data_IF_109389573189
#
_entry.id   IF_109389573189
#
_cell.length_a   1.000
_cell.length_b   1.000
_cell.length_c   1.000
_cell.angle_alpha   90.00
_cell.angle_beta   90.00
_cell.angle_gamma   90.00
#
_symmetry.space_group_name_H-M   'P 1'
#
loop_
_entity.id
_entity.type
_entity.pdbx_description
1 polymer ?
#
# COMPACT_ATOMS: atom_id res chain seq x y z
N UNK A 1 -57.99 9.36 12.12
CA UNK A 1 -56.61 9.86 11.64
C UNK A 1 -54.89 9.49 12.32
N UNK A 2 -54.98 8.70 13.67
CA UNK A 2 -53.52 8.78 14.13
C UNK A 2 -53.34 7.27 13.57
N UNK A 3 -53.62 6.50 12.97
CA UNK A 3 -53.13 5.34 12.18
C UNK A 3 -52.25 5.82 10.98
N UNK A 4 -52.75 6.21 10.16
CA UNK A 4 -52.20 7.19 8.99
C UNK A 4 -50.36 7.30 9.15
N UNK A 5 -50.31 8.18 10.44
CA UNK A 5 -49.02 8.61 10.64
C UNK A 5 -47.97 7.84 10.83
N UNK A 6 -48.64 6.53 11.92
CA UNK A 6 -47.51 6.22 12.05
C UNK A 6 -47.08 5.07 11.00
N UNK A 7 -48.12 4.51 10.02
CA UNK A 7 -47.60 3.90 8.69
C UNK A 7 -46.54 4.43 7.78
N UNK A 8 -46.31 5.74 7.87
CA UNK A 8 -45.50 6.57 7.03
C UNK A 8 -44.63 6.63 7.88
N UNK A 9 -43.93 6.90 8.95
CA UNK A 9 -43.05 6.76 9.54
C UNK A 9 -42.24 5.73 10.07
N UNK A 10 -43.03 4.52 9.81
CA UNK A 10 -42.37 3.62 8.98
C UNK A 10 -41.63 3.51 8.56
N UNK A 11 -42.23 3.46 6.97
CA UNK A 11 -41.93 3.76 5.72
C UNK A 11 -40.98 4.73 5.85
N UNK A 12 -40.47 5.71 6.25
CA UNK A 12 -39.49 6.34 6.24
C UNK A 12 -38.38 5.98 7.04
N UNK A 13 -38.70 5.64 8.24
CA UNK A 13 -37.76 4.45 8.88
C UNK A 13 -37.14 3.15 8.25
N UNK A 14 -38.17 2.62 7.34
CA UNK A 14 -37.19 1.73 6.04
C UNK A 14 -36.72 1.83 4.89
N UNK A 15 -36.70 3.48 4.38
CA UNK A 15 -35.95 3.88 3.42
C UNK A 15 -34.39 4.84 4.31
N UNK A 16 -34.52 4.74 5.41
CA UNK A 16 -33.07 4.99 5.89
C UNK A 16 -31.78 3.81 5.76
N UNK A 17 -31.97 3.82 4.08
CA UNK A 17 -31.12 3.18 3.61
C UNK A 17 -30.23 3.26 4.51
N UNK A 18 -29.79 1.54 5.44
CA UNK A 18 -28.01 1.24 5.82
C UNK A 18 -27.61 1.56 4.40
N UNK A 19 -27.23 3.13 3.92
CA UNK A 19 -25.82 2.89 3.70
C UNK A 19 -24.76 2.55 4.88
N UNK A 20 -24.78 0.84 4.57
CA UNK A 20 -23.40 0.62 5.37
C UNK A 20 -22.88 0.98 4.58
N UNK A 21 -21.85 2.25 5.33
CA UNK A 21 -20.33 2.60 4.52
C UNK A 21 -19.68 1.47 5.01
N UNK A 22 -19.63 1.04 3.68
CA UNK A 22 -18.36 -0.34 3.72
C UNK A 22 -17.28 0.51 4.61
N UNK A 23 -16.73 0.13 6.19
CA UNK A 23 -15.62 0.39 6.46
C UNK A 23 -14.33 0.86 5.23
N UNK A 24 -14.03 2.23 5.14
CA UNK A 24 -13.28 1.70 4.10
C UNK A 24 -12.01 1.16 4.59
N UNK A 25 -11.90 -0.40 4.10
CA UNK A 25 -11.15 -1.24 4.27
C UNK A 25 -10.04 -1.03 3.33
N UNK A 26 -9.33 0.06 4.13
CA UNK A 26 -8.22 0.21 3.39
C UNK A 26 -6.91 -0.88 3.66
N UNK A 27 -6.79 -1.63 2.95
CA UNK A 27 -6.03 -2.70 2.74
C UNK A 27 -4.59 -1.93 1.94
N UNK A 28 -3.21 -2.45 3.19
CA UNK A 28 -1.88 -1.84 2.61
C UNK A 28 -1.00 -2.97 2.89
N UNK A 29 -0.08 -2.70 1.73
CA UNK A 29 0.71 -3.97 1.16
C UNK A 29 2.13 -3.74 1.80
N UNK A 30 2.51 -2.56 2.63
CA UNK A 30 3.98 -3.31 2.80
C UNK A 30 5.03 -3.61 2.82
N UNK A 31 4.90 -4.64 1.59
CA UNK A 31 5.54 -6.15 1.92
C UNK A 31 5.64 -6.71 3.15
N UNK A 32 4.29 -6.99 3.88
CA UNK A 32 4.37 -8.10 5.35
C UNK A 32 4.51 -9.23 4.73
N UNK A 33 5.43 -10.32 5.08
CA UNK A 33 5.27 -11.50 5.11
C UNK A 33 3.96 -12.31 5.64
N UNK A 34 3.12 -12.18 4.25
CA UNK A 34 2.04 -12.80 5.15
C UNK A 34 1.79 -13.85 5.05
N UNK A 35 2.96 -14.62 5.24
CA UNK A 35 3.20 -16.19 6.21
C UNK A 35 3.56 -16.07 7.75
N UNK A 36 3.66 -14.61 8.45
CA UNK A 36 4.14 -14.47 9.31
C UNK A 36 3.27 -13.04 10.34
N UNK A 37 1.83 -12.56 9.67
CA UNK A 37 1.61 -11.87 10.02
C UNK A 37 0.06 -12.44 10.84
N UNK A 38 -0.69 -12.13 11.36
CA UNK A 38 -1.79 -13.03 12.10
C UNK A 38 -2.90 -12.02 11.02
N UNK A 39 -3.23 -12.82 9.84
CA UNK A 39 -4.25 -12.69 8.55
C UNK A 39 -5.43 -13.34 8.91
N UNK A 40 -6.42 -12.85 7.97
CA UNK A 40 -7.59 -13.92 8.22
C UNK A 40 -7.21 -14.64 6.78
N UNK A 41 -6.46 -15.98 7.05
CA UNK A 41 -6.34 -16.67 6.24
C UNK A 41 -7.75 -16.90 5.03
N UNK A 42 -7.30 -17.17 3.49
CA UNK A 42 -8.16 -17.00 3.22
C UNK A 42 -9.54 -18.21 3.17
N UNK A 43 -10.67 -17.98 2.92
CA UNK A 43 -11.53 -18.94 2.96
C UNK A 43 -12.14 -19.49 1.48
N UNK A 44 -11.21 -19.00 0.57
CA UNK A 44 -11.72 -19.54 -0.42
C UNK A 44 -11.36 -20.55 -0.70
N UNK A 45 -13.07 -21.57 -1.45
CA UNK A 45 -13.32 -22.30 -1.86
C UNK A 45 -13.54 -23.02 -3.28
N UNK A 46 -12.95 -22.27 -4.53
CA UNK A 46 -12.78 -22.48 -5.41
C UNK A 46 -11.92 -23.58 -6.04
N UNK A 47 -11.49 -23.77 -7.19
CA UNK A 47 -10.32 -24.62 -7.93
C UNK A 47 -9.68 -23.44 -8.35
N UNK A 48 -8.40 -23.45 -7.53
CA UNK A 48 -6.65 -22.68 -8.33
C UNK A 48 -6.79 -22.88 -9.80
N UNK A 49 -6.86 -23.65 -10.22
CA UNK A 49 -6.74 -24.28 -12.04
C UNK A 49 -7.78 -23.16 -12.52
N UNK A 50 -9.28 -23.11 -12.01
CA UNK A 50 -9.87 -21.84 -12.57
C UNK A 50 -9.33 -20.72 -12.65
N UNK A 51 -9.01 -20.37 -11.63
CA UNK A 51 -8.07 -19.14 -11.34
C UNK A 51 -7.12 -18.57 -12.06
N UNK A 52 -5.96 -19.89 -12.25
CA UNK A 52 -4.89 -19.91 -12.99
C UNK A 52 -5.33 -19.54 -14.87
N UNK A 53 -6.18 -20.20 -14.99
CA UNK A 53 -6.12 -20.10 -16.26
C UNK A 53 -6.69 -19.26 -17.03
N UNK A 54 -8.37 -18.46 -15.95
CA UNK A 54 -8.37 -17.21 -15.82
C UNK A 54 -7.15 -16.24 -16.08
N UNK A 55 -6.36 -16.43 -15.09
CA UNK A 55 -5.33 -15.25 -14.99
C UNK A 55 -4.16 -15.37 -16.05
N UNK A 56 -4.41 -16.41 -16.46
CA UNK A 56 -3.48 -16.52 -17.89
C UNK A 56 -3.74 -15.93 -18.87
N UNK A 57 -4.85 -16.08 -19.09
CA UNK A 57 -5.99 -15.51 -20.17
C UNK A 57 -5.79 -13.89 -20.28
N UNK A 58 -6.25 -13.39 -18.61
CA UNK A 58 -5.97 -11.96 -18.89
C UNK A 58 -4.91 -11.30 -18.18
N UNK A 59 -3.79 -12.28 -17.98
CA UNK A 59 -2.31 -11.29 -18.13
C UNK A 59 -1.76 -12.50 -18.99
N UNK A 60 -1.46 -12.58 -20.53
CA UNK A 60 -0.41 -13.52 -21.07
C UNK A 60 0.68 -13.02 -20.38
N UNK A 61 1.41 -12.04 -20.21
CA UNK A 61 2.20 -11.35 -20.21
C UNK A 61 3.30 -12.40 -18.92
N UNK A 62 2.66 -12.35 -17.92
CA UNK A 62 2.83 -13.30 -17.16
C UNK A 62 3.26 -14.86 -17.23
N UNK A 63 2.55 -15.30 -18.33
CA UNK A 63 2.90 -16.84 -18.89
C UNK A 63 2.38 -17.56 -17.84
N UNK A 64 2.69 -19.12 -17.69
CA UNK A 64 2.27 -19.96 -16.80
C UNK A 64 1.96 -19.67 -15.36
N UNK A 65 1.00 -19.71 -14.84
CA UNK A 65 0.28 -19.31 -13.71
C UNK A 65 0.28 -19.99 -12.57
N UNK A 66 0.78 -20.57 -11.40
CA UNK A 66 0.31 -21.07 -10.16
C UNK A 66 -0.11 -20.21 -9.29
N UNK A 67 -1.09 -20.45 -8.33
CA UNK A 67 -1.40 -19.52 -7.83
C UNK A 67 -1.71 -20.04 -6.28
N UNK A 68 -1.63 -19.46 -5.28
CA UNK A 68 -2.77 -20.08 -3.76
C UNK A 68 -3.34 -18.80 -3.55
N UNK A 69 -3.97 -18.46 -2.86
CA UNK A 69 -4.87 -18.08 -1.85
C UNK A 69 -4.28 -17.93 -0.56
N UNK A 70 -4.37 -16.10 0.02
CA UNK A 70 -3.58 -16.19 0.88
C UNK A 70 -4.60 -15.16 2.20
N UNK A 71 -5.34 -14.59 1.73
CA UNK A 71 -6.27 -13.60 2.47
C UNK A 71 -7.45 -13.03 1.74
N UNK A 72 -7.89 -13.04 2.59
CA UNK A 72 -9.89 -12.26 1.90
C UNK A 72 -10.21 -10.94 1.63
N UNK A 73 -10.14 -10.30 1.67
CA UNK A 73 -10.63 -8.61 1.60
C UNK A 73 -12.55 -8.71 1.43
N UNK A 74 -12.72 -8.07 2.16
CA UNK A 74 -14.32 -7.24 2.49
C UNK A 74 -14.66 -6.31 2.23
N UNK A 75 -14.02 -5.82 0.56
CA UNK A 75 -14.30 -4.87 -0.09
C UNK A 75 -15.66 -4.53 -0.56
N UNK A 76 -16.69 -5.35 -0.53
CA UNK A 76 -17.94 -5.07 -0.97
C UNK A 76 -18.48 -6.26 -0.29
N UNK A 77 -19.78 -6.09 -0.11
CA UNK A 77 -21.12 -7.10 0.07
C UNK A 77 -21.58 -8.06 -0.95
N UNK A 78 -21.17 -6.96 -2.01
CA UNK A 78 -21.85 -7.62 -3.30
C UNK A 78 -21.02 -8.70 -4.42
N UNK A 79 -19.89 -8.72 -4.00
CA UNK A 79 -18.92 -9.50 -4.46
C UNK A 79 -17.70 -10.17 -3.48
N UNK A 80 -17.05 -10.87 -3.76
CA UNK A 80 -15.69 -11.54 -2.84
C UNK A 80 -14.54 -10.90 -3.32
N UNK A 81 -13.79 -10.47 -2.09
CA UNK A 81 -12.60 -10.42 -3.32
C UNK A 81 -11.15 -11.11 -2.59
N UNK A 82 -10.60 -11.62 -3.24
CA UNK A 82 -9.32 -12.78 -2.34
C UNK A 82 -8.21 -12.38 -3.07
N UNK A 83 -6.97 -12.41 -2.34
CA UNK A 83 -6.31 -11.94 -2.43
C UNK A 83 -4.77 -13.58 -3.10
N UNK A 84 -4.27 -13.46 -3.82
CA UNK A 84 -3.42 -14.86 -4.56
C UNK A 84 -2.02 -14.54 -4.35
N UNK A 85 -1.29 -15.06 -4.42
CA UNK A 85 0.27 -14.92 -4.75
C UNK A 85 0.45 -16.04 -5.16
N UNK A 86 1.79 -15.96 -6.17
CA UNK A 86 2.27 -16.53 -7.24
C UNK A 86 2.74 -17.93 -6.27
N UNK A 87 2.68 -19.10 -6.20
CA UNK A 87 3.67 -20.15 -6.00
C UNK A 87 4.59 -20.12 -5.96
N UNK A 88 5.62 -20.07 -4.94
CA UNK A 88 6.71 -19.46 -5.01
C UNK A 88 7.98 -21.03 -6.18
N UNK A 89 8.99 -19.84 -6.81
CA UNK A 89 9.71 -20.39 -7.77
C UNK A 89 10.71 -19.86 -7.32
N UNK A 90 11.96 -21.23 -7.28
CA UNK A 90 12.99 -20.98 -6.69
C UNK A 90 13.97 -19.92 -7.21
N UNK A 91 13.47 -19.32 -8.40
CA UNK A 91 14.06 -18.33 -9.26
C UNK A 91 14.42 -17.34 -8.56
N UNK A 92 13.57 -16.60 -6.94
CA UNK A 92 13.10 -15.50 -6.60
C UNK A 92 12.92 -14.32 -7.87
N UNK A 93 11.60 -14.55 -8.72
CA UNK A 93 11.67 -13.22 -9.56
C UNK A 93 10.63 -13.26 -9.20
N UNK A 94 10.09 -11.79 -9.42
CA UNK A 94 9.07 -11.42 -8.72
C UNK A 94 8.11 -11.65 -9.93
N UNK A 95 7.10 -12.54 -9.53
CA UNK A 95 6.03 -12.44 -9.68
C UNK A 95 4.79 -11.78 -9.11
N UNK A 96 3.76 -11.03 -9.97
CA UNK A 96 2.82 -10.07 -9.51
C UNK A 96 2.00 -11.28 -9.03
N UNK A 97 0.93 -10.51 -7.88
CA UNK A 97 0.43 -11.13 -6.87
C UNK A 97 -1.31 -10.73 -7.82
N UNK A 98 -2.04 -11.19 -7.12
CA UNK A 98 -3.25 -11.20 -7.66
C UNK A 98 -4.19 -10.77 -6.94
N UNK A 99 -5.31 -9.58 -7.23
CA UNK A 99 -6.63 -9.25 -6.43
C UNK A 99 -7.46 -10.04 -7.27
N UNK A 100 -9.01 -10.52 -6.98
CA UNK A 100 -9.40 -11.74 -7.68
C UNK A 100 -10.92 -11.18 -7.10
N UNK A 101 -12.06 -10.78 -7.44
CA UNK A 101 -12.99 -10.87 -7.25
C UNK A 101 -14.13 -11.83 -8.15
N UNK A 102 -14.85 -12.39 -7.11
CA UNK A 102 -15.91 -13.59 -7.14
C UNK A 102 -17.25 -13.12 -7.26
N UNK A 103 -18.15 -13.49 -7.88
CA UNK A 103 -19.67 -13.68 -7.11
C UNK A 103 -20.01 -14.61 -6.11
N UNK A 104 -20.90 -14.33 -5.48
CA UNK A 104 -21.20 -15.39 -4.11
C UNK A 104 -21.05 -17.02 -4.56
N UNK A 105 -21.31 -17.45 -5.63
CA UNK A 105 -20.90 -18.65 -6.57
C UNK A 105 -19.69 -19.08 -6.86
N UNK A 106 -18.95 -18.41 -6.35
CA UNK A 106 -17.12 -18.24 -6.81
C UNK A 106 -17.03 -18.16 -8.10
N UNK A 107 -18.02 -17.44 -9.15
CA UNK A 107 -17.61 -17.58 -10.57
C UNK A 107 -16.81 -16.16 -10.77
N UNK A 108 -15.61 -16.20 -11.33
CA UNK A 108 -14.62 -14.88 -11.55
C UNK A 108 -15.12 -13.88 -12.37
N UNK A 109 -15.47 -12.90 -11.73
CA UNK A 109 -15.89 -11.21 -12.36
C UNK A 109 -14.68 -10.64 -12.97
N UNK A 110 -13.41 -10.20 -11.64
CA UNK A 110 -12.65 -9.83 -12.76
C UNK A 110 -11.44 -9.73 -11.70
N UNK A 111 -10.38 -9.25 -12.49
CA UNK A 111 -8.34 -9.37 -11.74
C UNK A 111 -7.83 -8.59 -11.96
N UNK A 112 -6.94 -7.86 -10.98
CA UNK A 112 -6.00 -6.91 -11.08
C UNK A 112 -4.91 -7.84 -10.63
N UNK A 113 -3.86 -7.47 -11.77
CA UNK A 113 -2.36 -7.99 -10.92
C UNK A 113 -1.72 -6.80 -10.57
N UNK A 114 -0.88 -6.81 -9.57
CA UNK A 114 -0.14 -5.85 -8.68
C UNK A 114 1.09 -6.69 -8.16
N UNK A 115 1.98 -6.13 -7.54
CA UNK A 115 3.62 -6.45 -7.20
C UNK A 115 3.13 -5.87 -5.66
N UNK A 116 3.94 -6.59 -4.95
CA UNK A 116 3.76 -6.53 -3.26
C UNK A 116 4.97 -6.07 -3.06
N UNK A 117 6.10 -6.50 -4.08
CA UNK A 117 7.50 -5.48 -4.21
C UNK A 117 7.86 -5.80 -4.98
N UNK A 118 9.29 -4.38 -5.39
CA UNK A 118 9.75 -4.24 -6.56
C UNK A 118 11.47 -4.68 -6.35
N UNK A 119 12.08 -5.45 -7.83
CA UNK A 119 13.14 -5.59 -7.14
C UNK A 119 13.96 -4.94 -7.83
N UNK A 120 15.26 -3.80 -6.81
CA UNK A 120 16.18 -2.58 -7.31
C UNK A 120 17.69 -3.46 -7.36
N UNK A 121 18.76 -3.01 -8.42
CA UNK A 121 19.32 -3.56 -8.32
C UNK A 121 20.29 -2.64 -7.03
N UNK A 122 21.43 -3.30 -6.34
CA UNK A 122 22.11 -2.56 -5.72
C UNK A 122 23.44 -3.34 -6.01
N UNK A 123 24.52 -2.50 -5.21
CA UNK A 123 26.12 -3.09 -5.03
C UNK A 123 26.17 -4.46 -4.46
N UNK A 124 24.96 -4.78 -3.62
CA UNK A 124 25.17 -6.26 -3.33
C UNK A 124 24.29 -6.84 -3.52
N UNK A 125 23.47 -6.42 -4.20
CA UNK A 125 22.52 -7.69 -4.71
C UNK A 125 21.19 -7.11 -5.68
N UNK A 126 20.16 -7.59 -5.52
CA UNK A 126 18.82 -7.43 -6.04
C UNK A 126 18.10 -7.28 -4.78
N UNK A 127 17.63 -5.67 -4.24
CA UNK A 127 17.09 -5.72 -2.68
C UNK A 127 15.37 -5.42 -3.41
N UNK A 128 14.50 -6.05 -2.65
CA UNK A 128 13.06 -6.19 -2.84
C UNK A 128 12.34 -4.95 -1.78
N UNK A 129 12.21 -3.80 -2.97
CA UNK A 129 11.07 -2.61 -2.22
C UNK A 129 9.80 -2.96 -1.85
N UNK A 130 9.10 -3.04 -1.19
CA UNK A 130 7.85 -2.80 -0.38
C UNK A 130 6.68 -2.18 -1.35
N UNK A 131 5.73 -2.90 -2.23
CA UNK A 131 4.59 -1.68 -2.86
C UNK A 131 3.25 -1.99 -1.95
N UNK A 132 3.21 -0.31 -1.75
CA UNK A 132 1.85 -0.36 -1.30
C UNK A 132 0.75 -0.56 -2.25
N UNK A 133 0.01 -1.28 -2.07
CA UNK A 133 -1.43 -0.93 -2.74
C UNK A 133 -2.57 -0.66 -2.20
N UNK A 134 -3.18 -0.03 -2.28
CA UNK A 134 -4.62 0.56 -0.99
C UNK A 134 -5.85 0.34 -1.98
N UNK A 135 -6.59 -0.22 -1.11
CA UNK A 135 -8.24 -0.78 -1.59
C UNK A 135 -9.02 0.16 -0.65
N UNK A 136 -10.56 0.53 -1.39
CA UNK A 136 -11.57 1.57 -0.68
C UNK A 136 -12.61 0.99 -1.33
N UNK A 137 -13.50 1.71 -0.83
CA UNK A 137 -15.00 0.91 -1.25
C UNK A 137 -15.62 1.08 -2.70
N UNK A 138 -14.51 1.66 -3.62
CA UNK A 138 -14.70 1.69 -5.01
C UNK A 138 -13.66 2.27 -6.18
N UNK A 139 -12.27 1.82 -5.19
CA UNK A 139 -11.49 2.14 -6.01
C UNK A 139 -9.95 0.98 -5.70
N UNK A 140 -9.10 0.89 -6.50
CA UNK A 140 -7.61 0.55 -6.07
C UNK A 140 -6.74 1.15 -6.51
N UNK A 141 -5.52 1.33 -5.57
CA UNK A 141 -4.17 2.30 -5.88
C UNK A 141 -3.24 1.39 -5.69
N UNK A 142 -2.18 1.28 -6.63
CA UNK A 142 -0.91 0.54 -6.92
C UNK A 142 -0.05 1.36 -7.13
N UNK A 143 0.80 1.41 -6.20
CA UNK A 143 2.27 2.27 -6.22
C UNK A 143 3.47 1.70 -6.54
N UNK A 144 3.92 1.57 -7.59
CA UNK A 144 5.04 0.57 -7.99
C UNK A 144 6.57 1.64 -8.74
N UNK A 145 7.21 1.67 -7.79
CA UNK A 145 8.05 2.42 -7.81
C UNK A 145 8.30 4.02 -8.04
N UNK A 146 7.94 4.73 -8.77
CA UNK A 146 7.52 6.34 -9.14
C UNK A 146 6.44 6.30 -9.94
N UNK A 147 5.35 5.26 -10.12
CA UNK A 147 4.04 5.22 -10.66
C UNK A 147 3.13 4.74 -9.33
N UNK A 148 1.96 5.54 -9.98
CA UNK A 148 0.95 5.33 -9.00
C UNK A 148 -0.31 4.92 -9.72
N UNK A 149 -0.66 3.90 -9.74
CA UNK A 149 -1.77 3.72 -10.76
C UNK A 149 -3.85 3.88 -10.07
N UNK A 150 -4.47 4.45 -10.58
CA UNK A 150 -5.74 3.77 -9.43
C UNK A 150 -6.81 3.31 -11.07
N UNK A 151 -7.30 2.21 -10.62
CA UNK A 151 -8.56 1.42 -10.64
C UNK A 151 -9.62 1.88 -10.18
N UNK A 152 -11.00 1.79 -11.03
CA UNK A 152 -11.97 1.21 -10.54
C UNK A 152 -12.33 0.40 -10.82
N UNK A 153 -12.94 0.41 -9.13
CA UNK A 153 -14.10 -1.23 -8.94
C UNK A 153 -15.83 -0.79 -9.39
N UNK A 154 -16.22 -1.65 -9.96
CA UNK A 154 -17.96 -1.17 -10.29
C UNK A 154 -18.31 -1.96 -8.96
N UNK A 155 -19.42 -1.73 -8.88
CA UNK A 155 -20.39 -2.17 -7.51
C UNK A 155 -20.81 -3.73 -7.81
N UNK A 156 -20.00 -4.33 -9.43
CA UNK A 156 -20.23 -5.68 -9.54
C UNK A 156 -18.66 -6.37 -9.51
N UNK A 157 -17.61 -5.51 -8.96
CA UNK A 157 -16.21 -6.00 -8.73
C UNK A 157 -15.61 -5.98 -9.88
N UNK A 158 -15.75 -5.32 -11.02
CA UNK A 158 -14.96 -5.17 -12.31
C UNK A 158 -13.96 -4.38 -11.97
N UNK A 159 -12.74 -4.27 -12.39
CA UNK A 159 -11.29 -3.13 -12.47
C UNK A 159 -11.69 -2.52 -13.68
N UNK A 160 -11.52 -1.25 -13.29
CA UNK A 160 -11.38 -0.55 -15.12
C UNK A 160 -10.12 0.44 -14.40
N UNK A 161 -9.16 0.86 -15.55
CA UNK A 161 -8.19 1.90 -15.38
C UNK A 161 -8.55 2.77 -15.39
N UNK A 162 -8.16 3.88 -14.61
CA UNK A 162 -9.31 5.50 -14.63
C UNK A 162 -8.06 6.02 -14.69
N UNK A 163 -6.43 6.46 -13.93
CA UNK A 163 -5.66 7.11 -14.21
C UNK A 163 -4.20 6.23 -13.85
N UNK A 164 -3.27 6.78 -14.65
CA UNK A 164 -1.55 6.59 -13.98
C UNK A 164 -0.64 8.23 -13.82
N UNK A 165 -0.17 7.92 -13.33
CA UNK A 165 1.13 8.98 -12.83
C UNK A 165 2.31 8.51 -12.92
N UNK A 166 3.58 8.57 -13.61
CA UNK A 166 5.15 8.24 -13.05
C UNK A 166 5.76 9.84 -12.76
N UNK A 167 6.01 9.72 -11.25
CA UNK A 167 6.85 10.97 -10.88
C UNK A 167 7.97 10.97 -10.53
N UNK A 168 8.10 11.34 -11.94
CA UNK A 168 10.03 11.56 -12.44
C UNK A 168 10.60 13.30 -12.18
N UNK A 169 9.60 13.92 -12.00
CA UNK A 169 9.54 15.36 -11.43
C UNK A 169 9.18 15.68 -10.26
N UNK A 170 9.94 17.22 -9.61
CA UNK A 170 9.27 17.39 -8.55
C UNK A 170 7.48 18.06 -9.14
N UNK A 171 7.31 18.72 -10.18
CA UNK A 171 6.46 19.20 -10.85
C UNK A 171 5.37 18.10 -10.53
N UNK A 172 5.79 16.48 -10.97
CA UNK A 172 4.54 15.59 -10.98
C UNK A 172 4.63 15.53 -9.83
N UNK A 173 5.03 15.60 -8.70
CA UNK A 173 4.75 15.15 -7.13
C UNK A 173 3.40 16.54 -6.72
N UNK A 174 3.55 17.53 -7.36
CA UNK A 174 2.60 18.43 -7.10
C UNK A 174 1.04 18.09 -7.85
N UNK A 175 1.38 17.18 -8.71
CA UNK A 175 -0.14 17.01 -9.38
C UNK A 175 -0.79 15.57 -8.72
N UNK A 176 -0.13 15.05 -7.45
CA UNK A 176 -0.02 13.73 -6.82
C UNK A 176 -1.45 14.08 -6.16
N UNK A 177 -1.62 14.73 -5.58
CA UNK A 177 -3.30 15.42 -4.79
C UNK A 177 -4.70 15.72 -5.87
N UNK A 178 -4.06 16.31 -6.86
CA UNK A 178 -4.74 16.84 -7.60
C UNK A 178 -5.63 15.55 -8.78
N UNK A 179 -4.66 14.29 -9.22
CA UNK A 179 -4.60 13.28 -9.68
C UNK A 179 -5.30 11.94 -8.99
N UNK A 180 -5.29 11.72 -7.86
CA UNK A 180 -5.40 11.11 -6.81
C UNK A 180 -5.89 11.78 -5.47
N UNK A 181 -7.03 12.25 -5.41
CA UNK A 181 -7.36 13.33 -4.53
C UNK A 181 -7.80 12.33 -3.14
N UNK A 182 -7.94 11.28 -2.99
CA UNK A 182 -8.23 9.77 -1.82
C UNK A 182 -7.42 8.90 -1.55
N UNK A 183 -5.92 9.24 -1.81
CA UNK A 183 -5.16 8.24 -1.99
C UNK A 183 -4.75 8.39 -0.24
N UNK A 184 -5.12 7.62 0.53
CA UNK A 184 -4.58 7.47 2.07
C UNK A 184 -3.16 6.65 2.56
N UNK A 185 -2.50 6.08 1.29
CA UNK A 185 -1.03 6.01 1.46
C UNK A 185 -0.29 6.18 0.39
N UNK A 186 0.76 6.49 0.67
CA UNK A 186 1.97 6.61 0.04
C UNK A 186 3.35 5.84 0.14
N UNK A 187 3.91 4.69 -0.57
CA UNK A 187 5.49 4.88 -0.68
C UNK A 187 6.04 5.21 -2.44
N UNK A 188 6.89 5.92 -2.41
CA UNK A 188 7.01 6.05 -3.83
C UNK A 188 8.92 6.15 -3.94
N UNK A 189 9.16 5.37 -4.87
CA UNK A 189 10.51 5.60 -5.24
C UNK A 189 11.00 6.41 -6.25
N UNK A 190 11.72 7.71 -6.14
CA UNK A 190 11.88 9.13 -6.95
C UNK A 190 12.87 9.27 -8.08
N UNK A 191 13.67 9.52 -8.81
CA UNK A 191 14.51 9.72 -9.29
C UNK A 191 14.99 10.83 -9.06
N UNK A 192 14.78 11.87 -8.04
CA UNK A 192 15.21 13.08 -7.96
C UNK A 192 15.74 13.42 -6.33
N UNK A 193 16.31 14.55 -5.89
CA UNK A 193 16.79 14.31 -4.63
C UNK A 193 15.42 15.37 -3.99
N UNK A 194 15.47 14.80 -2.12
CA UNK A 194 14.59 15.04 -1.71
C UNK A 194 14.70 16.31 -0.97
N UNK A 195 15.93 16.74 -0.87
CA UNK A 195 15.94 18.12 -0.02
C UNK A 195 15.14 19.56 -0.80
N UNK A 196 15.01 19.40 -1.99
CA UNK A 196 14.20 20.35 -2.63
C UNK A 196 12.65 20.46 -2.29
N UNK A 197 12.34 18.51 -1.72
CA UNK A 197 10.82 18.69 -1.85
C UNK A 197 10.31 18.62 -1.23
N UNK A 198 10.79 18.54 0.74
CA UNK A 198 10.43 18.93 1.62
C UNK A 198 8.54 19.64 1.57
N UNK A 199 8.50 20.43 1.13
CA UNK A 199 7.47 21.82 1.64
C UNK A 199 6.20 20.72 0.43
N UNK A 200 6.85 20.23 -0.28
CA UNK A 200 5.69 19.67 -1.33
C UNK A 200 5.34 18.34 -0.83
N UNK A 201 6.02 17.25 0.12
CA UNK A 201 5.69 16.02 0.66
C UNK A 201 5.14 16.49 1.61
N UNK A 202 5.11 17.62 2.24
CA UNK A 202 4.13 17.95 3.47
C UNK A 202 3.12 18.65 3.31
N UNK A 203 2.43 18.85 2.25
CA UNK A 203 1.79 19.64 1.75
C UNK A 203 0.38 18.21 1.20
N UNK A 204 1.39 17.40 0.52
CA UNK A 204 0.79 16.19 0.09
C UNK A 204 0.22 15.52 1.32
N UNK A 205 0.76 14.84 2.05
CA UNK A 205 0.40 14.52 3.42
C UNK A 205 -0.79 15.21 3.77
N UNK A 206 -0.38 16.77 4.48
CA UNK A 206 -2.23 16.96 4.54
C UNK A 206 -2.73 17.13 4.05
N UNK A 207 -2.84 17.60 2.43
CA UNK A 207 -4.28 17.26 1.25
C UNK A 207 -4.57 16.25 1.35
N UNK A 208 -3.66 15.17 1.22
CA UNK A 208 -4.47 13.83 1.54
C UNK A 208 -4.71 13.09 2.30
N UNK A 209 -4.68 13.55 3.29
CA UNK A 209 -4.83 12.97 4.74
C UNK A 209 -3.93 11.58 4.79
N UNK A 210 -2.94 11.81 4.25
CA UNK A 210 -2.24 10.09 4.10
C UNK A 210 -1.58 9.66 5.23
N UNK A 211 -2.10 8.23 5.83
CA UNK A 211 -2.00 7.70 6.77
C UNK A 211 -0.19 6.67 6.91
N UNK A 212 -0.11 6.23 5.57
CA UNK A 212 0.88 5.06 5.64
C UNK A 212 1.99 6.27 4.41
N UNK A 213 3.17 6.70 4.92
CA UNK A 213 3.77 7.77 4.27
C UNK A 213 5.26 7.00 3.70
N UNK A 214 5.76 7.15 2.93
CA UNK A 214 7.73 6.59 2.81
C UNK A 214 7.80 7.00 1.09
N UNK A 215 8.88 7.01 1.22
CA UNK A 215 10.20 7.91 0.32
C UNK A 215 10.90 7.11 -0.08
N UNK A 216 11.51 7.14 -1.35
CA UNK A 216 13.15 6.97 -1.07
C UNK A 216 13.43 7.20 -2.16
N UNK A 217 14.60 8.10 -2.64
CA UNK A 217 15.44 8.76 -3.79
C UNK A 217 16.32 7.90 -4.25
N UNK A 218 16.48 7.78 -6.41
CA UNK A 218 17.33 6.81 -6.96
C UNK A 218 18.06 8.19 -7.27
N UNK A 219 20.24 7.81 -6.79
CA UNK A 219 20.85 8.34 -7.45
C UNK A 219 20.82 7.59 -8.68
N UNK A 220 20.97 8.32 -9.88
CA UNK A 220 21.15 6.56 -11.03
C UNK A 220 22.21 7.00 -11.24
N UNK A 221 23.48 7.45 -10.69
CA UNK A 221 24.88 7.65 -11.20
C UNK A 221 25.83 7.04 -10.09
N UNK A 222 24.94 6.93 -8.54
CA UNK A 222 25.14 5.70 -7.31
C UNK A 222 24.97 4.74 -6.84
N UNK A 223 24.27 3.94 -7.75
CA UNK A 223 23.50 2.17 -7.65
C UNK A 223 22.87 2.06 -5.90
N UNK A 224 23.42 2.68 -5.10
CA UNK A 224 23.39 2.70 -3.74
C UNK A 224 22.27 3.69 -2.69
N UNK A 225 21.95 4.67 -3.56
CA UNK A 225 21.23 5.87 -2.67
C UNK A 225 19.69 6.22 -2.33
N UNK A 226 19.04 4.90 -2.29
CA UNK A 226 17.51 4.95 -1.53
C UNK A 226 17.43 4.84 -0.41
N UNK A 227 17.88 6.67 -0.10
CA UNK A 227 17.75 7.38 1.27
C UNK A 227 17.25 8.46 1.51
N UNK A 228 16.12 8.02 2.22
CA UNK A 228 14.73 8.80 2.51
C UNK A 228 14.56 8.20 3.86
N UNK A 229 16.07 9.10 5.03
CA UNK A 229 16.26 8.74 6.55
C UNK A 229 15.39 9.45 7.42
N UNK A 230 15.40 8.85 8.61
CA UNK A 230 15.03 9.73 9.82
C UNK A 230 15.20 11.03 10.24
N UNK A 231 16.55 11.19 9.85
CA UNK A 231 17.26 12.50 9.53
C UNK A 231 16.22 13.35 8.63
N UNK A 232 16.56 12.97 7.47
CA UNK A 232 15.84 13.37 6.30
C UNK A 232 14.11 13.83 6.72
N UNK A 233 13.64 13.43 7.03
CA UNK A 233 11.96 13.17 7.77
C UNK A 233 12.17 14.28 8.81
N UNK A 234 12.74 14.18 9.88
CA UNK A 234 13.04 15.22 10.92
C UNK A 234 13.05 16.43 10.77
N UNK A 235 14.32 16.93 10.04
CA UNK A 235 14.65 17.91 9.24
C UNK A 235 13.58 18.88 8.38
N UNK A 236 12.65 18.20 7.99
CA UNK A 236 11.81 18.61 6.70
C UNK A 236 10.31 18.77 6.72
N UNK A 237 10.12 17.50 7.40
CA UNK A 237 8.63 17.18 7.65
C UNK A 237 8.01 17.10 8.69
N UNK A 238 8.64 17.27 9.86
CA UNK A 238 7.72 16.99 11.33
C UNK A 238 6.80 18.02 11.49
N UNK A 239 6.47 18.92 11.25
CA UNK A 239 5.48 19.78 11.28
C UNK A 239 4.17 19.89 11.04
N UNK A 240 3.96 18.49 10.36
CA UNK A 240 2.70 18.28 9.37
C UNK A 240 1.99 16.71 9.57
N UNK A 241 2.03 16.11 10.59
CA UNK A 241 2.14 14.68 10.38
C UNK A 241 1.27 13.71 11.25
N UNK A 242 0.22 15.12 11.49
CA UNK A 242 -1.44 14.67 12.54
C UNK A 242 -1.81 13.17 12.07
N UNK A 243 -2.38 13.39 10.84
CA UNK A 243 -2.77 11.70 10.25
C UNK A 243 -1.75 10.57 9.79
N UNK A 244 -0.89 11.12 9.37
CA UNK A 244 0.08 9.91 9.61
C UNK A 244 -0.14 9.04 10.60
N UNK A 245 0.03 7.93 10.76
CA UNK A 245 -0.29 6.42 11.30
C UNK A 245 1.18 5.84 11.34
N UNK A 246 1.87 5.33 10.24
CA UNK A 246 2.72 4.55 9.31
C UNK A 246 3.94 5.36 8.37
N UNK A 247 5.19 4.86 9.22
CA UNK A 247 6.02 5.83 8.25
C UNK A 247 7.38 4.96 8.04
N UNK A 248 7.69 5.08 6.39
CA UNK A 248 8.18 3.15 6.14
C UNK A 248 9.81 4.63 5.45
N UNK A 249 11.08 4.32 6.41
CA UNK A 249 12.56 5.47 6.40
C UNK A 249 12.99 4.13 5.72
N UNK A 250 14.25 4.57 5.10
CA UNK A 250 15.72 4.17 5.02
C UNK A 250 16.45 3.64 6.21
N UNK A 251 16.59 2.58 6.21
CA UNK A 251 17.86 2.27 7.49
C UNK A 251 19.44 2.89 6.97
N UNK A 252 19.74 3.99 7.86
CA UNK A 252 20.77 4.89 8.02
C UNK A 252 21.26 4.76 8.88
N UNK A 253 22.59 4.06 9.29
CA UNK A 253 23.53 4.26 10.67
C UNK A 253 23.75 5.05 11.19
N UNK A 254 23.84 6.42 10.18
CA UNK A 254 23.76 7.60 11.03
C UNK A 254 22.54 8.74 10.94
N UNK A 255 21.62 7.85 11.01
CA UNK A 255 20.10 8.50 11.93
C UNK A 255 20.55 9.09 13.22
N UNK A 256 20.45 10.02 13.68
CA UNK A 256 20.37 10.30 15.02
C UNK A 256 19.29 10.13 15.83
N UNK A 257 19.53 9.31 16.96
CA UNK A 257 18.41 9.53 18.36
C UNK A 257 17.82 10.70 18.52
N UNK A 258 18.38 11.95 18.92
CA UNK A 258 17.61 12.62 18.77
C UNK A 258 16.56 13.16 17.88
N UNK A 259 16.99 13.10 16.69
CA UNK A 259 16.06 13.46 15.17
C UNK A 259 15.12 12.73 15.79
N UNK A 260 14.99 10.89 15.49
CA UNK A 260 13.98 10.17 15.94
C UNK A 260 12.80 10.62 17.31
N UNK A 261 13.14 11.02 18.18
CA UNK A 261 12.90 11.27 19.43
C UNK A 261 12.29 12.75 19.29
N UNK A 262 12.67 13.39 18.46
CA UNK A 262 11.93 14.96 17.73
C UNK A 262 10.65 14.07 17.19
N UNK A 263 10.22 13.23 15.89
CA UNK A 263 9.50 12.68 15.30
C UNK A 263 8.08 12.26 16.21
N UNK A 264 8.64 11.21 17.06
CA UNK A 264 7.77 10.90 18.49
C UNK A 264 7.02 11.50 19.00
N UNK A 265 7.54 13.55 19.12
CA UNK A 265 7.09 14.09 19.94
C UNK A 265 6.25 15.10 18.93
N UNK A 266 6.45 15.43 17.57
CA UNK A 266 5.84 16.07 16.36
C UNK A 266 4.99 15.17 15.67
N UNK A 267 4.87 14.00 15.47
CA UNK A 267 3.80 13.55 14.62
C UNK A 267 3.16 12.68 15.63
N UNK A 268 2.55 12.84 16.92
CA UNK A 268 1.98 12.65 17.87
C UNK A 268 0.93 11.35 17.16
N UNK A 269 0.13 10.90 16.03
CA UNK A 269 -0.72 10.23 15.36
C UNK A 269 0.53 8.96 14.87
N UNK A 270 1.69 9.38 14.91
CA UNK A 270 2.67 8.45 14.81
C UNK A 270 2.10 6.88 15.62
N UNK A 271 2.11 6.11 14.56
CA UNK A 271 1.80 4.44 15.34
C UNK A 271 3.27 4.19 15.67
N UNK A 272 3.39 3.61 14.12
CA UNK A 272 4.43 2.73 14.11
C UNK A 272 5.55 3.20 12.76
N UNK A 273 7.00 2.85 12.70
CA UNK A 273 8.27 3.15 11.75
C UNK A 273 8.00 2.08 11.23
N UNK A 274 9.14 1.62 10.16
CA UNK A 274 9.53 0.94 9.49
C UNK A 274 11.08 1.44 9.43
N UNK A 275 11.73 0.50 9.28
CA UNK A 275 12.67 0.60 8.23
C UNK A 275 13.43 -0.31 7.59
N UNK A 276 13.57 0.08 6.14
CA UNK A 276 13.80 -0.82 5.06
C UNK A 276 15.35 -1.06 4.94
N UNK A 277 16.30 -1.99 5.38
CA UNK A 277 18.00 -1.48 4.98
C UNK A 277 17.88 -2.76 3.41
N UNK A 278 18.78 -2.10 2.59
CA UNK A 278 19.05 -2.46 1.58
C UNK A 278 20.47 -3.50 1.84
N UNK A 279 21.06 -3.35 3.05
CA UNK A 279 22.42 -3.91 3.21
C UNK A 279 22.03 -5.24 4.44
N UNK A 280 22.01 -6.36 4.28
CA UNK A 280 21.88 -7.27 5.61
C UNK A 280 22.52 -7.22 6.86
N UNK A 281 23.75 -6.49 6.58
CA UNK A 281 24.84 -6.61 7.54
C UNK A 281 24.99 -5.03 8.36
N UNK A 282 24.15 -4.17 8.37
CA UNK A 282 24.44 -3.16 9.08
C UNK A 282 23.82 -3.60 10.27
N UNK A 283 24.49 -3.21 11.19
CA UNK A 283 24.02 -3.24 12.72
C UNK A 283 22.66 -2.71 13.24
N UNK A 284 21.86 -3.12 13.50
CA UNK A 284 20.70 -2.16 14.39
C UNK A 284 20.99 -1.14 15.07
N UNK A 285 20.84 -0.31 15.03
CA UNK A 285 21.25 0.94 15.90
C UNK A 285 19.91 0.65 17.03
N UNK A 286 20.40 0.34 18.24
CA UNK A 286 19.71 0.29 19.21
C UNK A 286 18.50 0.93 19.78
N UNK A 287 19.29 1.63 19.69
CA UNK A 287 18.84 3.22 20.69
C UNK A 287 17.07 3.32 19.58
N UNK A 288 17.41 3.60 18.08
CA UNK A 288 15.89 3.32 17.44
C UNK A 288 15.48 2.18 17.60
N UNK A 289 15.76 1.48 18.12
CA UNK A 289 14.54 -0.04 18.25
C UNK A 289 13.71 0.30 19.88
N UNK A 290 14.62 1.33 20.84
CA UNK A 290 13.94 1.25 22.05
C UNK A 290 12.86 2.68 22.03
N UNK A 291 12.90 3.56 20.66
CA UNK A 291 12.25 4.45 20.48
C UNK A 291 10.66 3.85 20.17
N UNK A 292 10.12 2.90 19.73
CA UNK A 292 9.08 2.36 19.00
C UNK A 292 9.01 0.61 19.72
N UNK A 293 8.23 0.69 20.63
CA UNK A 293 8.41 -0.57 21.78
C UNK A 293 7.68 -1.53 20.79
N UNK A 294 6.29 -0.87 20.70
CA UNK A 294 5.58 -1.92 19.50
C UNK A 294 5.84 -1.98 18.37
N UNK A 295 6.53 -3.04 18.05
CA UNK A 295 6.55 -3.85 17.00
C UNK A 295 7.44 -3.64 15.23
N UNK A 296 8.26 -4.79 14.50
CA UNK A 296 8.13 -4.64 13.80
C UNK A 296 9.55 -4.54 12.91
N UNK A 297 10.56 -5.24 13.06
CA UNK A 297 11.67 -4.88 12.05
C UNK A 297 11.17 -5.39 10.56
N UNK A 298 11.45 -4.49 9.20
CA UNK A 298 11.32 -5.24 8.23
C UNK A 298 12.79 -5.12 7.61
N UNK A 299 13.18 -6.40 7.85
CA UNK A 299 14.57 -7.36 7.08
C UNK A 299 13.63 -7.55 5.65
N UNK A 300 14.66 -6.27 4.49
CA UNK A 300 14.40 -6.40 3.31
C UNK A 300 15.33 -7.82 3.11
N UNK A 301 14.89 -8.91 2.81
CA UNK A 301 16.08 -10.14 2.48
C UNK A 301 15.67 -10.27 0.93
#
# INVERSE_FOLDING_TARGET
MIKQYALKLLLVLMTLSSAIFAEDQLFFFPYENFNTSATISSTFSGANSDVNVYLESQFPDVGTINVIPVADLAVSDSYKTSIFCPYYDSNYRLRPWFLVNYAEDNTIISAMKFYAGHQKPSASGNVIVATLLSVSDSRAFQFLDNVITKYTISNIGVFTLNSSLTVDTLADLELVDDTFPTLSSLYLVVPFSLSSAASRVNSLIQNLDIEVFGMAYSDVVSNDNLKFSANSFASSLAANCSSLRFLILDKNTTDSVSNISSLSSSCTGLQRVFFTSFTPSLPDNSDITNIFPTKGHFYSF
#
